data_IF_049198855319
#
_entry.id   IF_049198855319
#
_cell.length_a   1.000
_cell.length_b   1.000
_cell.length_c   1.000
_cell.angle_alpha   90.00
_cell.angle_beta   90.00
_cell.angle_gamma   90.00
#
_symmetry.space_group_name_H-M   'P 1'
#
loop_
_entity.id
_entity.type
_entity.pdbx_description
1 polymer ?
#
# COMPACT_ATOMS: atom_id res chain seq x y z
N UNK A 1 45.32 11.06 11.56
CA UNK A 1 44.66 10.47 12.45
C UNK A 1 44.27 9.31 12.09
N UNK A 2 45.01 7.91 12.36
CA UNK A 2 44.71 7.18 11.57
C UNK A 2 44.16 5.50 12.64
N UNK A 3 42.54 5.26 12.31
CA UNK A 3 42.22 4.36 12.99
C UNK A 3 42.07 3.12 12.44
N UNK A 4 43.00 2.15 12.88
CA UNK A 4 43.15 0.85 12.35
C UNK A 4 42.43 0.04 13.34
N UNK A 5 41.41 -0.64 12.25
CA UNK A 5 40.41 -1.53 12.88
C UNK A 5 40.85 -3.02 12.61
N UNK A 6 40.83 -3.41 13.83
CA UNK A 6 41.53 -4.58 13.79
C UNK A 6 40.12 -6.00 13.25
N UNK A 7 40.96 -6.85 12.27
CA UNK A 7 39.80 -7.64 11.54
C UNK A 7 40.43 -9.17 12.43
N UNK A 8 38.99 -9.65 13.28
CA UNK A 8 39.16 -10.85 13.99
C UNK A 8 37.81 -11.65 12.99
N UNK A 9 38.72 -12.40 12.36
CA UNK A 9 38.38 -14.35 12.47
C UNK A 9 36.28 -14.14 12.03
N UNK A 10 36.20 -14.53 10.58
CA UNK A 10 35.13 -15.97 10.59
C UNK A 10 33.92 -15.77 11.15
N UNK A 11 33.22 -15.77 9.78
CA UNK A 11 31.44 -16.16 9.68
C UNK A 11 30.90 -15.80 7.95
N UNK A 12 31.05 -16.57 7.35
CA UNK A 12 30.23 -16.33 6.25
C UNK A 12 29.31 -15.80 6.26
N UNK A 13 29.51 -14.11 6.01
CA UNK A 13 28.22 -13.17 5.72
C UNK A 13 27.30 -13.53 4.11
N UNK A 14 26.34 -14.70 4.46
CA UNK A 14 25.00 -14.74 3.61
C UNK A 14 24.47 -13.40 3.35
N UNK A 15 24.72 -12.95 2.25
CA UNK A 15 23.84 -11.43 1.90
C UNK A 15 21.80 -12.56 1.97
N UNK A 16 21.65 -11.94 3.25
CA UNK A 16 20.39 -12.00 3.26
C UNK A 16 19.88 -10.95 2.24
N UNK A 17 19.65 -11.60 1.39
CA UNK A 17 18.21 -9.84 0.46
C UNK A 17 17.34 -10.14 1.39
N UNK A 18 17.47 -8.72 2.35
CA UNK A 18 15.23 -8.89 2.35
C UNK A 18 15.06 -8.13 1.09
N UNK A 19 14.47 -8.94 0.64
CA UNK A 19 13.56 -8.03 -0.60
C UNK A 19 12.48 -8.36 -0.02
N UNK A 20 11.79 -6.80 0.45
CA UNK A 20 10.59 -7.03 1.17
C UNK A 20 9.46 -7.60 0.60
N UNK A 21 9.26 -8.28 0.36
CA UNK A 21 7.98 -9.15 -0.27
C UNK A 21 7.05 -8.36 0.69
N UNK A 22 6.18 -7.62 -0.30
CA UNK A 22 4.92 -6.98 0.05
C UNK A 22 4.35 -8.56 0.54
N UNK A 23 3.53 -8.96 1.59
CA UNK A 23 3.16 -9.55 2.05
C UNK A 23 1.77 -9.59 1.79
N UNK A 24 1.25 -10.28 0.99
CA UNK A 24 -0.51 -10.80 0.66
C UNK A 24 -0.94 -11.03 2.02
N UNK A 25 -1.72 -9.81 2.21
CA UNK A 25 -2.34 -9.56 3.96
C UNK A 25 -4.07 -11.14 3.45
N UNK A 26 -4.05 -12.14 4.19
CA UNK A 26 -5.40 -12.62 3.81
C UNK A 26 -6.38 -12.41 5.23
N UNK A 27 -7.38 -11.81 5.20
CA UNK A 27 -8.37 -11.92 6.07
C UNK A 27 -9.73 -12.55 5.59
N UNK A 28 -10.67 -13.42 6.06
CA UNK A 28 -11.25 -14.65 5.61
C UNK A 28 -11.15 -14.95 3.71
N UNK A 29 -12.29 -14.30 3.58
CA UNK A 29 -12.43 -14.16 2.30
C UNK A 29 -11.74 -13.33 0.96
N UNK A 30 -11.14 -12.54 1.94
CA UNK A 30 -10.31 -10.95 1.21
C UNK A 30 -9.00 -11.11 1.52
N UNK A 31 -8.25 -10.48 0.33
CA UNK A 31 -6.81 -11.12 0.43
C UNK A 31 -6.54 -9.42 -0.27
N UNK A 32 -5.56 -9.12 0.47
CA UNK A 32 -4.58 -7.86 -0.14
C UNK A 32 -3.65 -8.10 -0.63
N UNK A 33 -3.49 -7.65 -1.71
CA UNK A 33 -1.98 -7.91 -2.71
C UNK A 33 -1.00 -6.77 -3.11
N UNK A 34 -0.19 -7.40 -3.29
CA UNK A 34 0.90 -5.80 -3.86
C UNK A 34 0.65 -4.56 -3.38
N UNK A 35 0.52 -3.97 -1.55
CA UNK A 35 0.58 -2.83 -0.97
C UNK A 35 1.65 -2.57 -0.47
N UNK A 36 1.51 -1.09 -1.46
CA UNK A 36 2.54 -0.02 -1.47
C UNK A 36 2.03 1.67 -0.93
N UNK A 37 3.18 2.34 -1.05
CA UNK A 37 3.11 3.83 -0.60
C UNK A 37 4.03 4.71 -1.45
N UNK A 38 3.28 5.58 -2.15
CA UNK A 38 4.27 6.54 -3.03
C UNK A 38 4.39 7.77 -1.80
N UNK A 39 5.84 7.80 -1.40
CA UNK A 39 5.88 8.74 -0.44
C UNK A 39 6.15 9.96 -0.94
N UNK A 40 6.12 10.83 -0.28
CA UNK A 40 6.03 12.58 -0.67
C UNK A 40 7.17 13.27 0.39
N UNK A 41 7.42 14.40 0.30
CA UNK A 41 8.06 15.42 1.40
C UNK A 41 7.22 15.18 2.58
N UNK A 42 7.64 15.51 3.68
CA UNK A 42 7.13 15.48 4.85
C UNK A 42 6.27 16.94 5.04
N UNK A 43 5.03 16.75 5.35
CA UNK A 43 3.84 17.18 5.95
C UNK A 43 3.01 17.32 4.75
N UNK A 44 3.17 16.88 3.70
CA UNK A 44 2.31 16.46 2.52
C UNK A 44 1.66 15.16 2.67
N UNK A 45 0.48 14.70 1.85
CA UNK A 45 -0.28 13.48 1.87
C UNK A 45 0.28 12.71 1.28
N UNK A 46 0.78 11.04 1.42
CA UNK A 46 1.26 10.20 0.28
C UNK A 46 -0.01 9.23 0.14
N UNK A 47 0.07 8.53 -0.90
CA UNK A 47 -0.98 7.85 -1.86
C UNK A 47 -0.66 6.38 -1.24
N UNK A 48 -1.62 5.83 -0.87
CA UNK A 48 -1.56 4.33 -0.61
C UNK A 48 -2.03 3.73 -1.88
N UNK A 49 -1.28 2.25 -2.37
CA UNK A 49 -2.10 1.61 -3.20
C UNK A 49 -1.79 0.45 -3.10
N UNK A 50 -2.87 -0.70 -3.49
CA UNK A 50 -2.93 -2.39 -3.12
C UNK A 50 -4.15 -2.24 -4.47
N UNK A 51 -3.97 -4.12 -4.68
CA UNK A 51 -5.23 -4.73 -4.84
C UNK A 51 -5.93 -5.68 -3.60
N UNK A 52 -7.55 -5.56 -4.24
CA UNK A 52 -8.21 -5.99 -2.66
C UNK A 52 -9.11 -6.82 -3.49
N UNK A 53 -8.74 -8.52 -3.44
CA UNK A 53 -9.24 -9.40 -3.89
C UNK A 53 -10.73 -9.68 -3.21
N UNK A 54 -11.70 -10.16 -3.50
CA UNK A 54 -12.52 -10.91 -2.44
C UNK A 54 -13.07 -12.60 -3.20
N UNK A 55 -12.80 -13.41 -2.96
CA UNK A 55 -12.95 -14.69 -3.28
C UNK A 55 -14.49 -15.13 -2.75
N UNK A 56 -15.29 -14.17 -1.51
CA UNK A 56 -16.61 -14.86 -1.42
C UNK A 56 -17.20 -14.34 -1.96
N UNK A 57 -18.56 -15.41 -1.72
CA UNK A 57 -20.12 -15.41 -2.62
C UNK A 57 -20.81 -13.65 -2.22
N UNK A 58 -20.58 -12.98 -1.82
CA UNK A 58 -21.04 -11.74 -1.31
C UNK A 58 -20.08 -10.85 -1.25
N UNK A 59 -20.67 -9.54 -2.04
CA UNK A 59 -19.94 -8.41 -2.37
C UNK A 59 -19.69 -7.70 -0.68
N UNK A 60 -18.69 -6.63 -0.55
CA UNK A 60 -17.58 -6.76 0.49
C UNK A 60 -17.78 -4.79 0.26
N UNK A 61 -17.78 -3.92 1.09
CA UNK A 61 -17.04 -2.55 0.86
C UNK A 61 -15.54 -2.29 2.15
N UNK A 62 -14.69 -2.00 1.18
CA UNK A 62 -13.53 -1.31 2.45
C UNK A 62 -14.08 0.31 2.43
N UNK A 63 -14.28 0.74 3.84
CA UNK A 63 -14.88 1.77 4.64
C UNK A 63 -13.15 2.47 4.54
N UNK A 64 -12.36 1.75 5.26
CA UNK A 64 -11.28 2.85 5.89
C UNK A 64 -10.10 1.61 5.65
N UNK A 65 -8.97 2.83 5.79
CA UNK A 65 -7.75 2.15 6.60
C UNK A 65 -7.13 3.26 7.47
N UNK A 66 -6.04 2.60 7.67
CA UNK A 66 -5.42 3.45 9.34
C UNK A 66 -3.96 3.30 8.89
N UNK A 67 -3.20 4.13 9.83
CA UNK A 67 -1.42 3.73 9.33
C UNK A 67 -1.12 4.93 10.51
N UNK A 68 0.11 3.59 11.49
CA UNK A 68 1.00 4.69 12.24
C UNK A 68 2.04 5.77 11.32
N UNK A 69 1.78 5.56 10.55
CA UNK A 69 2.91 6.41 9.94
C UNK A 69 1.99 7.95 9.22
N UNK A 70 0.91 7.88 9.62
CA UNK A 70 -0.19 8.90 9.25
C UNK A 70 -1.35 9.01 10.33
N UNK A 71 -1.44 10.56 10.63
CA UNK A 71 -2.20 10.76 11.35
C UNK A 71 -4.08 10.79 11.00
N UNK A 72 -4.24 11.08 9.48
CA UNK A 72 -5.27 10.10 9.09
C UNK A 72 -5.28 9.74 7.67
N UNK A 73 -5.95 8.48 7.42
CA UNK A 73 -6.19 8.09 5.89
C UNK A 73 -7.43 8.35 5.85
N UNK A 74 -7.76 8.86 4.37
CA UNK A 74 -8.80 8.95 3.88
C UNK A 74 -8.73 7.84 2.31
N UNK A 75 -9.59 7.99 1.59
CA UNK A 75 -9.88 6.78 0.75
C UNK A 75 -10.46 8.14 -0.11
N UNK A 76 -10.18 8.01 -1.99
CA UNK A 76 -10.14 9.15 -2.82
C UNK A 76 -10.53 8.16 -4.03
N UNK A 77 -11.02 9.13 -4.70
CA UNK A 77 -11.23 8.64 -6.46
C UNK A 77 -9.86 9.59 -7.31
N UNK A 78 -9.67 9.75 -8.04
CA UNK A 78 -8.97 10.62 -9.09
C UNK A 78 -9.74 10.64 -10.08
N UNK A 79 -10.43 11.51 -10.70
CA UNK A 79 -11.03 11.98 -11.88
C UNK A 79 -10.61 13.19 -12.90
N UNK A 80 -10.45 13.09 -14.08
CA UNK A 80 -10.57 14.23 -15.01
C UNK A 80 -11.73 15.38 -14.82
N UNK A 81 -11.27 16.69 -14.89
CA UNK A 81 -11.92 17.67 -15.01
C UNK A 81 -11.13 18.58 -15.64
N UNK A 82 -12.05 19.00 -16.82
CA UNK A 82 -11.57 20.23 -17.76
C UNK A 82 -9.94 20.44 -18.07
N UNK A 83 -9.87 19.20 -17.94
CA UNK A 83 -7.83 18.60 -18.17
C UNK A 83 -7.18 18.21 -17.09
N UNK A 84 -7.70 19.00 -16.21
CA UNK A 84 -7.45 18.78 -14.85
C UNK A 84 -7.35 17.60 -14.18
N UNK A 85 -6.31 16.80 -13.95
CA UNK A 85 -6.75 16.12 -12.67
C UNK A 85 -7.05 15.95 -11.23
N UNK A 86 -7.95 15.75 -11.11
CA UNK A 86 -8.72 16.04 -9.05
C UNK A 86 -8.97 14.69 -8.63
N UNK A 87 -9.07 15.18 -7.37
CA UNK A 87 -9.20 14.15 -6.18
C UNK A 87 -10.30 14.12 -5.46
N UNK A 88 -11.59 13.48 -5.43
CA UNK A 88 -12.14 13.44 -4.26
C UNK A 88 -12.35 12.96 -3.07
N UNK A 89 -12.76 12.45 -2.01
CA UNK A 89 -13.36 11.38 -0.95
C UNK A 89 -14.16 11.11 -1.44
N UNK A 90 -14.42 9.60 -0.88
CA UNK A 90 -15.39 8.57 -1.33
C UNK A 90 -15.92 8.14 0.29
N UNK A 91 -16.40 7.41 0.66
CA UNK A 91 -17.28 7.15 1.53
C UNK A 91 -16.66 5.35 1.63
N UNK A 92 -16.87 5.06 0.63
CA UNK A 92 -16.26 3.59 0.49
C UNK A 92 -15.69 2.88 -1.08
N UNK A 93 -15.24 1.95 -1.03
CA UNK A 93 -14.77 1.16 -2.44
C UNK A 93 -16.08 0.26 -2.18
N UNK A 94 -16.51 -0.22 -3.35
CA UNK A 94 -16.99 -1.50 -3.66
C UNK A 94 -15.92 -2.86 -3.94
N UNK A 95 -16.23 -3.98 -3.53
CA UNK A 95 -15.43 -5.24 -3.38
C UNK A 95 -16.42 -6.41 -3.75
N UNK A 96 -16.20 -6.06 -5.48
CA UNK A 96 -17.57 -7.42 -6.09
C UNK A 96 -17.36 -8.87 -5.21
N UNK A 97 -17.99 -9.59 -5.40
CA UNK A 97 -17.89 -11.08 -5.02
C UNK A 97 -17.17 -12.41 -6.46
N UNK A 98 -16.82 -12.51 -5.73
CA UNK A 98 -15.63 -13.88 -6.46
C UNK A 98 -14.56 -12.40 -7.77
N UNK A 99 -14.11 -11.40 -6.89
CA UNK A 99 -14.15 -10.24 -7.73
C UNK A 99 -12.91 -9.73 -7.12
N UNK A 100 -11.97 -8.63 -7.65
CA UNK A 100 -11.13 -7.40 -7.12
C UNK A 100 -11.49 -5.89 -7.36
N UNK A 101 -11.42 -5.38 -6.40
CA UNK A 101 -10.75 -3.86 -6.90
C UNK A 101 -9.24 -3.25 -6.46
N UNK A 102 -8.81 -2.18 -7.62
CA UNK A 102 -7.55 -2.14 -7.54
C UNK A 102 -7.01 -0.62 -7.10
N UNK A 103 -6.53 -0.19 -6.52
CA UNK A 103 -6.22 1.12 -5.79
C UNK A 103 -4.74 1.56 -6.50
N UNK A 104 -4.50 2.66 -7.30
CA UNK A 104 -3.97 2.71 -8.21
C UNK A 104 -3.68 4.40 -8.46
N UNK A 105 -2.67 4.76 -8.85
CA UNK A 105 -2.43 6.81 -9.04
C UNK A 105 -3.31 6.41 -10.25
N UNK A 106 -4.23 8.12 -10.52
CA UNK A 106 -5.14 8.28 -10.98
C UNK A 106 -5.95 7.76 -11.49
N UNK A 107 -6.59 6.66 -10.73
CA UNK A 107 -7.72 6.28 -9.82
C UNK A 107 -8.45 6.28 -8.52
N UNK A 108 -8.82 4.91 -7.89
CA UNK A 108 -9.07 4.73 -6.62
C UNK A 108 -7.58 4.78 -5.65
N UNK A 109 -7.53 5.17 -4.03
CA UNK A 109 -6.49 5.00 -3.80
C UNK A 109 -6.49 5.47 -2.14
#
# INVERSE_FOLDING_TARGET
MNILIKLSLAGALGLVSVAGAAQEMKSGNLMIMDPWVRFTIEGRPAGGYMKVQNSGAQADKLLSATSPLAERVEIHTSFMKDGIMKMRPVAHIDVPAKGYVELKSGGLH
#
